data_IF_556851699046
#
_entry.id   IF_556851699046
#
_cell.length_a   1.000
_cell.length_b   1.000
_cell.length_c   1.000
_cell.angle_alpha   90.00
_cell.angle_beta   90.00
_cell.angle_gamma   90.00
#
_symmetry.space_group_name_H-M   'P 1'
#
loop_
_entity.id
_entity.type
_entity.pdbx_description
1 polymer ?
#
# COMPACT_ATOMS: atom_id res chain seq x y z
N UNK A 1 48.10 -29.86 -4.75
CA UNK A 1 47.76 -29.26 -5.56
C UNK A 1 46.56 -28.35 -5.24
N UNK A 2 46.25 -27.09 -4.53
CA UNK A 2 45.42 -26.86 -3.73
C UNK A 2 44.38 -25.88 -4.79
N UNK A 3 43.41 -26.26 -5.11
CA UNK A 3 42.18 -25.58 -5.44
C UNK A 3 41.94 -24.13 -4.85
N UNK A 4 42.10 -23.03 -5.62
CA UNK A 4 41.25 -21.34 -4.61
C UNK A 4 39.91 -21.92 -5.33
N UNK A 5 39.24 -21.44 -4.21
CA UNK A 5 37.42 -21.30 -4.14
C UNK A 5 37.44 -19.33 -4.74
N UNK A 6 37.28 -19.32 -5.92
CA UNK A 6 36.65 -18.11 -5.99
C UNK A 6 35.18 -17.53 -5.59
N UNK A 7 34.78 -17.61 -4.78
CA UNK A 7 33.29 -16.82 -4.30
C UNK A 7 33.06 -15.87 -5.10
N UNK A 8 32.39 -15.74 -5.95
CA UNK A 8 32.25 -14.63 -6.33
C UNK A 8 31.28 -12.98 -5.74
N UNK A 9 31.50 -12.11 -5.24
CA UNK A 9 30.65 -11.08 -5.13
C UNK A 9 29.40 -10.90 -4.69
N UNK A 10 29.17 -11.43 -5.68
CA UNK A 10 27.50 -11.29 -5.79
C UNK A 10 26.65 -12.77 -4.93
N UNK A 11 27.84 -13.86 -4.86
CA UNK A 11 27.26 -14.96 -3.99
C UNK A 11 26.95 -14.38 -2.21
N UNK A 12 27.97 -13.46 -2.17
CA UNK A 12 28.06 -12.60 -0.97
C UNK A 12 26.82 -11.35 -0.57
N UNK A 13 26.87 -11.34 -1.79
CA UNK A 13 25.74 -9.81 -1.54
C UNK A 13 24.04 -10.50 -1.51
N UNK A 14 23.81 -11.50 -2.05
CA UNK A 14 22.82 -12.70 -1.84
C UNK A 14 22.51 -13.25 -0.60
N UNK A 15 24.11 -13.65 0.22
CA UNK A 15 23.93 -14.47 1.30
C UNK A 15 23.55 -13.48 2.23
N UNK A 16 24.12 -11.82 2.02
CA UNK A 16 23.69 -10.94 3.11
C UNK A 16 22.44 -10.49 3.03
N UNK A 17 21.76 -10.65 2.09
CA UNK A 17 20.15 -9.98 1.74
C UNK A 17 19.28 -11.16 2.42
N UNK A 18 19.61 -12.45 2.22
CA UNK A 18 19.05 -13.53 2.96
C UNK A 18 19.37 -13.43 4.66
N UNK A 19 20.28 -13.21 5.03
CA UNK A 19 20.74 -12.64 6.45
C UNK A 19 19.94 -11.85 7.00
N UNK A 20 19.25 -11.04 6.37
CA UNK A 20 18.87 -9.57 7.10
C UNK A 20 17.71 -10.13 7.11
N UNK A 21 16.86 -10.31 6.08
CA UNK A 21 15.74 -11.13 6.51
C UNK A 21 15.27 -12.16 7.03
N UNK A 22 16.22 -13.67 7.52
CA UNK A 22 16.46 -14.27 8.56
C UNK A 22 16.47 -13.83 9.62
N UNK A 23 17.23 -12.71 9.94
CA UNK A 23 17.73 -11.92 11.16
C UNK A 23 16.08 -10.85 11.97
N UNK A 24 15.13 -10.58 11.57
CA UNK A 24 14.51 -10.32 11.36
C UNK A 24 13.12 -10.54 11.37
N UNK A 25 13.17 -11.96 10.68
CA UNK A 25 12.06 -13.35 11.25
C UNK A 25 12.30 -13.57 11.79
N UNK A 26 13.47 -14.20 12.81
CA UNK A 26 14.70 -15.24 13.73
C UNK A 26 14.15 -14.33 15.20
N UNK A 27 13.96 -13.11 15.30
CA UNK A 27 14.02 -12.15 16.24
C UNK A 27 12.46 -11.93 16.90
N UNK A 28 11.54 -12.24 15.55
CA UNK A 28 10.24 -12.55 15.39
C UNK A 28 9.88 -14.29 16.08
N UNK A 29 10.81 -14.67 15.83
CA UNK A 29 10.52 -16.24 15.81
C UNK A 29 10.80 -16.86 17.86
N UNK A 30 11.67 -15.99 18.13
CA UNK A 30 12.20 -15.68 20.05
C UNK A 30 10.70 -15.60 20.47
N UNK A 31 10.25 -14.69 20.15
CA UNK A 31 8.85 -14.09 21.06
C UNK A 31 7.71 -14.92 20.85
N UNK A 32 7.29 -16.21 19.93
CA UNK A 32 6.61 -17.04 19.78
C UNK A 32 6.92 -18.34 20.05
N UNK A 33 6.23 -18.50 21.69
CA UNK A 33 6.85 -20.28 22.17
C UNK A 33 6.47 -21.07 21.33
N UNK A 34 7.30 -22.45 21.29
CA UNK A 34 7.05 -23.42 20.98
C UNK A 34 5.57 -24.33 20.81
N UNK A 35 5.52 -24.77 19.79
CA UNK A 35 4.20 -25.57 19.08
C UNK A 35 3.57 -26.40 20.56
N UNK A 36 2.39 -26.60 20.44
CA UNK A 36 1.76 -27.98 20.00
C UNK A 36 0.94 -27.68 18.94
N UNK A 37 0.94 -29.47 18.39
CA UNK A 37 0.09 -29.35 17.22
C UNK A 37 -1.22 -30.26 17.43
N UNK A 38 -2.32 -30.27 16.70
CA UNK A 38 -3.68 -31.00 16.57
C UNK A 38 -4.85 -30.33 17.67
N UNK A 39 -5.78 -30.55 17.03
CA UNK A 39 -7.22 -30.96 17.49
C UNK A 39 -8.16 -29.40 17.28
N UNK A 40 -8.78 -29.17 16.49
CA UNK A 40 -10.25 -29.72 16.62
C UNK A 40 -10.93 -29.65 15.07
N UNK A 41 -11.15 -29.98 14.66
CA UNK A 41 -12.53 -30.30 13.66
C UNK A 41 -13.86 -31.03 14.78
N UNK A 42 -14.79 -30.31 14.50
CA UNK A 42 -16.21 -30.63 14.69
C UNK A 42 -17.48 -29.69 15.07
N UNK A 43 -18.21 -29.53 13.96
CA UNK A 43 -19.36 -28.79 14.53
C UNK A 43 -19.98 -27.60 14.47
N UNK A 44 -20.28 -27.04 13.27
CA UNK A 44 -21.74 -26.08 13.37
C UNK A 44 -22.41 -26.99 12.17
N UNK A 45 -23.79 -27.16 12.46
CA UNK A 45 -24.88 -27.87 11.73
C UNK A 45 -25.40 -25.65 10.94
N UNK A 46 -26.49 -26.82 10.12
CA UNK A 46 -26.57 -25.71 8.90
C UNK A 46 -28.02 -24.73 9.67
N UNK A 47 -27.33 -23.81 9.49
CA UNK A 47 -28.58 -22.69 9.70
C UNK A 47 -29.73 -22.44 8.71
N UNK A 48 -31.31 -22.09 9.14
CA UNK A 48 -31.89 -22.08 8.07
C UNK A 48 -31.73 -20.66 7.29
N UNK A 49 -32.21 -20.54 5.65
CA UNK A 49 -32.28 -19.95 4.79
C UNK A 49 -32.72 -18.89 5.45
N UNK A 50 -33.28 -17.83 6.67
CA UNK A 50 -34.13 -17.35 7.03
C UNK A 50 -33.02 -16.73 8.30
N UNK A 51 -32.47 -17.03 9.19
CA UNK A 51 -31.08 -16.68 9.84
C UNK A 51 -30.01 -15.96 8.80
N UNK A 52 -30.08 -16.46 7.63
CA UNK A 52 -28.97 -16.06 6.55
C UNK A 52 -29.35 -14.56 5.77
N UNK A 53 -30.67 -15.05 6.14
CA UNK A 53 -30.95 -13.00 5.41
C UNK A 53 -31.04 -12.04 6.67
N UNK A 54 -31.42 -12.66 7.55
CA UNK A 54 -30.97 -11.66 8.53
C UNK A 54 -29.34 -10.96 8.91
N UNK A 55 -28.70 -12.23 8.57
CA UNK A 55 -27.17 -11.72 8.38
C UNK A 55 -27.02 -10.87 7.26
N UNK A 56 -27.65 -10.96 5.96
CA UNK A 56 -27.13 -10.56 5.41
C UNK A 56 -27.66 -8.80 4.81
N UNK A 57 -28.82 -9.06 5.48
CA UNK A 57 -28.98 -7.65 5.77
C UNK A 57 -28.43 -6.64 6.57
N UNK A 58 -27.78 -7.17 7.62
CA UNK A 58 -27.06 -6.51 8.38
C UNK A 58 -25.64 -6.50 8.15
N UNK A 59 -25.16 -7.23 6.75
CA UNK A 59 -23.55 -6.75 7.03
C UNK A 59 -23.67 -6.70 5.15
N UNK A 60 -24.49 -5.02 4.92
CA UNK A 60 -24.40 -4.11 3.87
C UNK A 60 -23.78 -3.12 4.12
N UNK A 61 -22.18 -2.79 4.82
CA UNK A 61 -21.56 -1.72 4.77
C UNK A 61 -19.61 -2.58 5.34
N UNK A 62 -18.96 -2.71 4.30
CA UNK A 62 -17.55 -3.17 4.15
C UNK A 62 -17.85 -4.46 3.99
N UNK A 63 -17.71 -4.93 2.22
CA UNK A 63 -16.53 -5.41 1.64
C UNK A 63 -15.41 -5.68 1.43
N UNK A 64 -14.85 -4.68 1.86
CA UNK A 64 -13.40 -4.44 2.01
C UNK A 64 -12.30 -4.88 2.90
N UNK A 65 -12.66 -5.11 4.14
CA UNK A 65 -12.08 -5.82 5.15
C UNK A 65 -12.57 -7.22 5.98
N UNK A 66 -13.39 -7.96 5.16
CA UNK A 66 -13.13 -9.24 5.76
C UNK A 66 -12.08 -10.16 5.39
N UNK A 67 -10.96 -10.01 5.53
CA UNK A 67 -9.41 -10.70 5.86
C UNK A 67 -9.10 -11.12 6.98
N UNK A 68 -9.38 -12.72 6.94
CA UNK A 68 -8.81 -13.57 7.85
C UNK A 68 -7.66 -13.30 8.13
N UNK A 69 -6.91 -13.12 8.11
CA UNK A 69 -5.27 -12.55 8.33
C UNK A 69 -5.59 -11.26 8.82
N UNK A 70 -6.28 -10.27 8.58
CA UNK A 70 -7.15 -9.05 9.23
C UNK A 70 -7.83 -9.15 10.27
N UNK A 71 -8.61 -9.98 10.93
CA UNK A 71 -9.30 -10.20 11.60
C UNK A 71 -8.70 -11.04 12.59
N UNK A 72 -7.70 -11.93 12.01
CA UNK A 72 -6.56 -12.23 13.35
C UNK A 72 -5.79 -11.33 13.73
N UNK A 73 -5.31 -10.20 13.45
CA UNK A 73 -3.76 -9.56 13.73
C UNK A 73 -5.41 -8.58 14.57
N UNK A 74 -6.49 -8.31 14.37
CA UNK A 74 -7.48 -7.31 14.65
C UNK A 74 -7.93 -7.82 16.17
N UNK A 75 -8.25 -9.18 16.27
CA UNK A 75 -8.57 -10.40 17.47
C UNK A 75 -7.62 -10.05 18.37
N UNK A 76 -5.78 -10.34 17.73
CA UNK A 76 -4.41 -10.30 18.77
C UNK A 76 -4.51 -9.39 19.38
N UNK A 77 -4.51 -7.93 18.68
CA UNK A 77 -4.59 -6.58 19.06
C UNK A 77 -5.58 -6.27 19.81
N UNK A 78 -6.74 -6.72 19.88
CA UNK A 78 -7.73 -6.35 20.89
C UNK A 78 -7.86 -7.06 22.07
N UNK A 79 -7.21 -7.95 22.04
CA UNK A 79 -6.69 -9.57 22.95
C UNK A 79 -6.01 -8.40 23.43
N UNK A 80 -4.84 -7.07 23.73
CA UNK A 80 -3.79 -6.85 24.26
C UNK A 80 -4.33 -5.29 24.44
N UNK A 81 -5.69 -4.54 24.42
CA UNK A 81 -6.45 -3.33 24.44
C UNK A 81 -6.15 -2.58 23.39
N UNK A 82 -5.74 -3.10 22.03
CA UNK A 82 -5.50 -2.00 21.17
C UNK A 82 -6.84 -2.21 19.89
N UNK A 83 -7.33 -1.07 19.49
CA UNK A 83 -8.91 -1.18 18.96
C UNK A 83 -7.89 -0.39 17.82
N UNK A 84 -8.36 -1.50 16.54
CA UNK A 84 -8.08 -0.74 15.08
C UNK A 84 -8.38 -0.16 14.56
N UNK A 85 -9.66 0.19 15.08
CA UNK A 85 -10.67 1.54 14.72
C UNK A 85 -10.02 2.24 13.64
N UNK A 86 -8.87 3.03 13.71
CA UNK A 86 -8.30 3.78 12.96
C UNK A 86 -6.44 3.37 12.67
N UNK A 87 -6.24 2.71 12.93
CA UNK A 87 -4.67 2.83 12.97
C UNK A 87 -3.90 1.64 11.27
N UNK A 88 -3.73 2.91 10.18
CA UNK A 88 -2.75 2.46 9.44
C UNK A 88 -1.86 1.90 10.08
N UNK A 89 -0.85 0.69 9.03
CA UNK A 89 0.23 0.24 9.59
C UNK A 89 1.23 1.37 9.86
N UNK A 90 1.41 2.89 9.22
CA UNK A 90 2.19 3.47 9.55
C UNK A 90 2.34 4.18 10.83
N UNK A 91 1.26 3.84 11.60
CA UNK A 91 0.89 4.45 12.96
C UNK A 91 1.45 3.85 14.05
N UNK A 92 1.44 2.64 13.77
CA UNK A 92 1.88 1.65 14.81
C UNK A 92 3.25 1.43 14.82
N UNK A 93 4.26 2.07 13.49
CA UNK A 93 5.58 1.98 13.05
C UNK A 93 5.97 3.64 13.91
N UNK A 94 5.57 4.25 13.64
CA UNK A 94 5.55 5.83 14.08
C UNK A 94 5.58 5.64 15.44
N UNK A 95 4.61 5.06 16.13
CA UNK A 95 4.41 5.29 17.33
C UNK A 95 5.91 4.55 17.93
N UNK A 96 6.25 3.38 17.40
CA UNK A 96 7.15 2.71 18.49
C UNK A 96 8.97 3.51 18.13
N UNK A 97 8.86 4.40 17.25
CA UNK A 97 10.31 5.24 16.90
C UNK A 97 10.00 6.83 17.58
N UNK A 98 9.37 7.67 18.51
CA UNK A 98 9.17 8.28 18.77
C UNK A 98 9.16 8.04 20.24
N UNK A 99 8.24 6.67 20.69
CA UNK A 99 8.19 6.65 22.51
C UNK A 99 8.59 5.18 22.09
N UNK A 100 9.57 4.26 22.67
CA UNK A 100 10.02 3.20 22.82
C UNK A 100 8.78 2.45 24.20
N UNK A 101 7.61 1.82 23.27
CA UNK A 101 6.12 1.79 23.84
C UNK A 101 6.63 0.48 24.22
N UNK A 102 6.93 -0.09 25.73
CA UNK A 102 6.42 -1.74 25.92
C UNK A 102 5.12 -2.15 25.84
N UNK A 103 4.33 -3.13 25.09
CA UNK A 103 3.30 -3.24 25.17
C UNK A 103 2.71 -3.20 26.62
N UNK A 104 3.59 -3.32 27.45
CA UNK A 104 2.77 -3.36 29.08
C UNK A 104 2.28 -1.90 29.46
N UNK A 105 2.85 -0.93 28.81
CA UNK A 105 2.67 0.47 29.27
C UNK A 105 1.39 1.00 28.60
N UNK A 106 0.61 0.49 27.89
CA UNK A 106 -0.23 1.28 26.38
C UNK A 106 -1.37 1.57 26.90
N UNK A 107 -1.46 0.95 28.33
CA UNK A 107 -2.44 1.89 29.43
C UNK A 107 -2.04 3.00 30.16
N UNK A 108 -1.20 3.26 29.93
CA UNK A 108 -0.30 4.44 30.76
C UNK A 108 -0.63 5.54 29.60
N UNK A 109 -0.36 5.82 28.67
CA UNK A 109 -0.81 6.83 27.55
C UNK A 109 -2.09 7.38 28.13
N UNK A 110 -1.83 8.74 28.06
CA UNK A 110 -2.86 9.70 28.78
C UNK A 110 -3.34 10.07 26.80
N UNK A 111 -4.65 9.42 26.64
CA UNK A 111 -4.93 9.75 25.38
C UNK A 111 -5.47 11.20 25.05
N UNK A 112 -5.33 12.14 26.23
CA UNK A 112 -5.78 12.98 26.42
C UNK A 112 -4.55 14.40 25.39
N UNK A 113 -3.12 13.87 25.71
CA UNK A 113 -2.18 14.44 25.40
C UNK A 113 -1.56 14.15 23.90
N UNK A 114 -2.77 12.91 23.18
CA UNK A 114 -2.41 12.64 21.88
C UNK A 114 -2.94 13.52 20.51
N UNK A 115 -2.05 14.67 19.90
CA UNK A 115 -2.71 15.20 18.94
C UNK A 115 -3.96 14.65 18.23
N UNK A 116 -5.24 15.56 18.21
CA UNK A 116 -6.33 15.29 17.55
C UNK A 116 -6.10 15.40 16.70
N UNK A 117 -5.98 14.64 15.96
CA UNK A 117 -6.10 14.71 14.36
C UNK A 117 -7.07 15.00 13.69
N UNK A 118 -7.83 15.82 12.41
CA UNK A 118 -8.82 16.11 12.04
C UNK A 118 -8.81 14.92 10.95
N UNK A 119 -9.93 14.36 11.20
CA UNK A 119 -10.57 13.32 9.97
C UNK A 119 -10.93 13.92 8.59
N UNK A 120 -10.80 13.00 7.72
CA UNK A 120 -10.97 13.65 6.29
C UNK A 120 -12.24 14.13 6.20
N UNK A 121 -13.32 13.52 7.03
CA UNK A 121 -14.83 13.66 7.24
C UNK A 121 -15.16 15.03 7.60
N UNK A 122 -14.53 15.21 8.35
CA UNK A 122 -14.62 17.19 8.82
C UNK A 122 -14.27 18.01 8.16
N UNK A 123 -13.05 18.06 7.13
CA UNK A 123 -12.26 18.82 6.73
C UNK A 123 -13.54 18.66 5.38
N UNK A 124 -13.86 17.58 4.66
CA UNK A 124 -14.40 17.13 3.28
C UNK A 124 -15.46 15.95 3.64
N UNK A 125 -16.39 16.75 4.47
CA UNK A 125 -17.53 15.53 4.54
C UNK A 125 -17.79 14.42 2.63
N UNK A 126 -18.84 13.64 3.21
CA UNK A 126 -19.07 12.64 2.25
C UNK A 126 -20.11 13.57 1.41
N UNK A 127 -19.85 13.89 0.13
CA UNK A 127 -21.18 14.06 -0.50
C UNK A 127 -22.70 13.23 -0.68
N UNK A 128 -23.82 14.46 -0.54
CA UNK A 128 -24.71 13.84 -0.79
C UNK A 128 -25.17 12.94 -2.44
N UNK A 129 -24.77 13.45 -3.34
CA UNK A 129 -24.52 13.44 -4.50
C UNK A 129 -23.08 12.86 -5.14
N UNK A 130 -23.24 11.78 -5.65
CA UNK A 130 -21.53 11.31 -6.43
C UNK A 130 -22.05 11.48 -7.93
N UNK A 131 -21.22 12.42 -8.18
CA UNK A 131 -20.96 12.18 -9.77
C UNK A 131 -19.73 11.60 -10.11
N UNK A 132 -18.84 11.62 -9.37
CA UNK A 132 -17.61 10.56 -10.01
C UNK A 132 -16.69 9.99 -8.59
N UNK A 133 -16.43 9.06 -8.89
CA UNK A 133 -15.02 7.74 -8.25
C UNK A 133 -14.14 7.73 -8.43
N UNK A 134 -13.46 7.27 -7.80
CA UNK A 134 -12.23 6.55 -8.38
C UNK A 134 -11.40 6.81 -9.34
N UNK A 135 -11.12 7.98 -9.21
CA UNK A 135 -10.86 8.88 -10.79
C UNK A 135 -9.89 9.83 -10.16
N UNK A 136 -8.30 9.67 -11.15
CA UNK A 136 -7.29 10.98 -11.27
C UNK A 136 -7.66 11.96 -11.93
N UNK A 137 -7.95 13.15 -12.08
CA UNK A 137 -8.48 14.23 -13.45
C UNK A 137 -7.21 15.08 -12.82
N UNK A 138 -6.25 15.56 -14.14
CA UNK A 138 -5.23 16.45 -14.40
C UNK A 138 -5.05 17.20 -15.79
N UNK A 139 -6.24 17.95 -16.05
CA UNK A 139 -6.73 18.44 -16.84
C UNK A 139 -5.55 19.07 -17.79
N UNK A 140 -4.78 19.81 -17.24
CA UNK A 140 -3.68 20.73 -17.96
C UNK A 140 -2.64 19.69 -18.66
N UNK A 141 -2.58 18.23 -18.44
CA UNK A 141 -2.60 16.98 -18.97
C UNK A 141 -2.83 16.16 -19.75
N UNK A 142 -4.39 16.45 -19.58
CA UNK A 142 -5.41 15.50 -20.48
C UNK A 142 -5.69 14.48 -19.88
N UNK A 143 -5.28 14.52 -18.33
CA UNK A 143 -5.19 13.21 -17.81
C UNK A 143 -6.38 12.46 -17.15
N UNK A 144 -7.13 11.75 -17.65
CA UNK A 144 -8.35 11.20 -16.96
C UNK A 144 -8.47 9.46 -16.85
N UNK A 145 -7.45 9.16 -15.73
CA UNK A 145 -7.58 8.12 -14.93
C UNK A 145 -8.04 7.24 -13.95
N UNK A 146 -8.54 5.95 -14.35
CA UNK A 146 -9.03 5.12 -13.00
C UNK A 146 -8.58 5.08 -11.91
N UNK A 147 -8.80 5.17 -10.75
CA UNK A 147 -8.05 4.90 -9.35
C UNK A 147 -8.07 4.00 -8.70
N UNK A 148 -7.30 2.52 -8.84
CA UNK A 148 -7.66 1.34 -8.26
C UNK A 148 -6.88 1.36 -6.73
N UNK A 149 -7.44 0.75 -5.57
CA UNK A 149 -7.11 0.23 -4.48
C UNK A 149 -6.67 -0.86 -4.28
N UNK A 150 -5.29 -1.17 -4.33
CA UNK A 150 -4.94 -2.27 -4.15
C UNK A 150 -5.37 -3.11 -2.78
N UNK A 151 -5.89 -4.33 -2.44
CA UNK A 151 -5.57 -4.71 -1.01
C UNK A 151 -4.37 -5.19 -0.55
N UNK A 152 -4.04 -5.75 0.33
CA UNK A 152 -2.32 -6.23 1.40
C UNK A 152 -2.35 -7.71 0.31
N UNK A 153 -3.25 -8.46 0.35
CA UNK A 153 -3.59 -9.57 -0.68
C UNK A 153 -2.97 -9.26 -2.23
N UNK A 154 -3.15 -8.24 -2.89
CA UNK A 154 -3.00 -8.00 -4.44
C UNK A 154 -1.24 -7.59 -4.34
N UNK A 155 -0.47 -7.55 -3.20
CA UNK A 155 0.66 -7.19 -2.77
C UNK A 155 1.47 -8.73 -3.26
N UNK A 156 1.02 -9.64 -2.81
CA UNK A 156 1.55 -11.14 -2.66
C UNK A 156 0.64 -11.72 -4.05
N UNK A 157 1.22 -12.89 -4.43
CA UNK A 157 0.84 -14.11 -4.90
C UNK A 157 -0.02 -15.05 -4.15
N UNK A 158 -1.38 -14.96 -4.68
CA UNK A 158 -2.46 -16.00 -3.84
C UNK A 158 -2.65 -16.86 -4.74
N UNK A 159 -2.48 -18.43 -4.05
CA UNK A 159 -2.54 -19.55 -4.74
C UNK A 159 -4.09 -19.60 -5.19
N UNK A 160 -4.25 -20.35 -6.14
CA UNK A 160 -5.78 -21.04 -6.24
C UNK A 160 -6.93 -20.87 -5.46
N UNK A 161 -6.33 -21.30 -4.40
CA UNK A 161 -7.25 -21.44 -2.98
C UNK A 161 -7.72 -20.32 -2.29
N UNK A 162 -6.75 -19.04 -2.39
CA UNK A 162 -7.25 -17.30 -2.27
C UNK A 162 -5.76 -17.55 -0.94
N UNK A 163 -5.15 -18.31 -0.40
CA UNK A 163 -4.07 -18.41 0.49
C UNK A 163 -2.74 -17.55 -0.02
N UNK A 164 -1.84 -16.56 0.60
CA UNK A 164 -1.14 -16.22 0.12
C UNK A 164 0.08 -17.22 0.21
N UNK A 165 0.77 -17.07 -1.06
CA UNK A 165 2.09 -17.32 -1.24
C UNK A 165 3.57 -16.92 -0.92
N UNK A 166 4.16 -16.51 0.34
CA UNK A 166 5.26 -16.51 0.27
C UNK A 166 6.22 -17.26 0.00
N UNK A 167 6.52 -18.15 -0.53
CA UNK A 167 7.25 -18.90 -0.99
C UNK A 167 7.64 -18.66 -2.00
N UNK A 168 6.15 -18.70 -2.82
CA UNK A 168 6.55 -18.18 -4.50
C UNK A 168 6.98 -16.41 -4.74
N UNK A 169 8.42 -16.62 -5.32
CA UNK A 169 8.80 -15.43 -5.80
C UNK A 169 7.77 -14.91 -6.42
N UNK A 170 7.86 -13.43 -6.56
CA UNK A 170 7.46 -12.82 -6.89
C UNK A 170 7.38 -13.02 -8.65
N UNK A 171 6.52 -13.84 -9.43
CA UNK A 171 6.91 -14.72 -10.88
C UNK A 171 7.41 -14.39 -11.67
N UNK A 172 8.91 -14.95 -12.14
CA UNK A 172 9.64 -14.26 -13.01
C UNK A 172 8.61 -13.71 -14.63
N UNK A 173 7.33 -13.99 -14.15
CA UNK A 173 7.12 -13.10 -15.37
C UNK A 173 6.36 -11.94 -14.50
N UNK A 174 6.91 -10.58 -14.36
CA UNK A 174 6.04 -9.26 -13.91
C UNK A 174 4.65 -9.16 -14.55
N UNK A 175 4.36 -9.63 -15.46
CA UNK A 175 3.27 -9.33 -15.96
C UNK A 175 1.77 -9.71 -15.38
N UNK A 176 1.95 -10.52 -14.38
CA UNK A 176 0.98 -11.79 -14.04
C UNK A 176 0.87 -11.02 -12.61
N UNK A 177 1.06 -10.18 -12.11
CA UNK A 177 1.29 -9.72 -10.60
C UNK A 177 -0.24 -9.24 -10.67
N UNK A 178 -1.04 -9.21 -8.98
CA UNK A 178 -1.84 -8.78 -9.50
C UNK A 178 -2.12 -7.56 -9.52
N UNK A 179 -1.27 -6.82 -8.80
CA UNK A 179 -0.59 -5.17 -8.99
C UNK A 179 -0.53 -4.69 -10.60
N UNK A 180 -0.20 -5.51 -11.14
CA UNK A 180 0.29 -5.36 -12.17
C UNK A 180 -1.26 -5.50 -13.39
N UNK A 181 -1.58 -5.97 -13.00
CA UNK A 181 -3.45 -6.40 -13.84
C UNK A 181 -3.83 -5.20 -13.20
N UNK A 182 -3.90 -4.16 -11.74
CA UNK A 182 -4.44 -3.17 -11.78
C UNK A 182 -3.78 -1.84 -12.59
N UNK A 183 -3.11 -1.94 -12.77
CA UNK A 183 -1.91 -0.72 -13.47
C UNK A 183 -2.43 -0.84 -15.08
N UNK A 184 -2.59 -2.26 -15.28
CA UNK A 184 -3.52 -2.28 -16.80
C UNK A 184 -4.42 -1.65 -16.98
N UNK A 185 -5.50 -1.24 -15.90
CA UNK A 185 -6.85 -0.52 -15.85
C UNK A 185 -6.96 0.80 -15.26
N UNK A 186 -5.61 1.07 -15.25
CA UNK A 186 -5.24 2.52 -14.49
C UNK A 186 -4.21 2.60 -13.74
N UNK A 187 -4.62 3.46 -12.57
CA UNK A 187 -3.31 3.87 -11.30
C UNK A 187 -3.74 3.28 -10.18
N UNK A 188 -2.69 2.97 -9.29
CA UNK A 188 -3.46 2.08 -8.17
C UNK A 188 -2.64 2.76 -6.74
N UNK A 189 -3.37 3.00 -5.76
CA UNK A 189 -3.42 3.30 -4.42
C UNK A 189 -2.73 1.86 -3.82
N UNK A 190 -1.66 2.41 -3.09
CA UNK A 190 -1.06 0.91 -1.94
C UNK A 190 -1.42 1.01 -1.07
N UNK A 191 -1.51 -0.46 -0.55
CA UNK A 191 -3.20 -0.41 0.95
C UNK A 191 -1.82 -0.05 2.20
N UNK A 192 -0.72 -0.20 2.23
CA UNK A 192 0.14 -0.04 3.13
C UNK A 192 0.32 1.90 3.05
N UNK A 193 0.15 2.11 2.87
CA UNK A 193 -0.39 4.11 2.78
C UNK A 193 -1.78 4.85 2.99
N UNK A 194 -1.90 5.80 3.53
CA UNK A 194 -3.12 6.05 4.10
C UNK A 194 -4.09 6.81 2.45
N UNK A 195 -5.11 6.49 2.55
CA UNK A 195 -5.98 6.90 1.17
C UNK A 195 -6.11 8.37 0.83
N UNK A 196 -6.31 8.36 -0.11
CA UNK A 196 -6.09 10.35 -0.84
C UNK A 196 -6.63 10.59 0.33
N UNK A 197 -6.23 12.03 0.81
CA UNK A 197 -6.59 13.24 1.64
C UNK A 197 -6.71 12.42 3.04
N UNK A 198 -6.51 11.69 3.69
CA UNK A 198 -5.87 11.13 4.37
C UNK A 198 -4.40 11.76 5.24
N UNK A 199 -4.00 11.75 6.55
CA UNK A 199 -2.80 12.86 6.61
C UNK A 199 -2.22 11.75 6.67
N UNK A 200 -0.79 12.03 6.28
CA UNK A 200 0.25 11.26 5.66
C UNK A 200 0.96 11.17 4.43
N UNK A 201 1.16 10.21 3.84
CA UNK A 201 1.60 9.97 2.16
C UNK A 201 1.05 8.77 1.62
N UNK A 202 -0.41 9.30 0.37
CA UNK A 202 -1.01 8.17 -0.12
C UNK A 202 -0.29 7.97 -0.57
N UNK A 203 0.22 6.78 -1.47
CA UNK A 203 1.18 6.52 -2.43
C UNK A 203 0.51 5.60 -4.01
N UNK A 204 0.56 6.45 -4.92
CA UNK A 204 -0.37 5.70 -6.08
C UNK A 204 0.81 5.99 -7.12
N UNK A 205 0.70 4.41 -7.69
CA UNK A 205 1.44 4.05 -8.66
C UNK A 205 0.75 3.83 -10.18
N UNK A 206 1.61 4.52 -11.04
CA UNK A 206 1.13 4.35 -12.97
C UNK A 206 1.67 3.67 -13.64
N UNK A 207 1.42 3.66 -15.00
CA UNK A 207 2.71 3.04 -16.01
C UNK A 207 2.74 4.29 -16.37
N UNK A 208 4.15 5.36 -16.48
CA UNK A 208 4.64 6.27 -17.37
C UNK A 208 5.43 5.84 -18.75
N UNK A 209 5.52 4.00 -18.98
CA UNK A 209 5.97 3.46 -19.60
C UNK A 209 5.32 2.22 -19.40
N UNK A 210 5.28 1.09 -20.77
CA UNK A 210 4.75 -0.28 -20.53
C UNK A 210 6.06 -1.32 -21.80
N UNK A 211 5.78 -2.05 -21.50
CA UNK A 211 6.45 -3.15 -22.57
C UNK A 211 5.40 -3.11 -23.88
N UNK A 212 6.30 -2.52 -25.09
CA UNK A 212 4.96 -2.97 -26.23
C UNK A 212 4.43 -4.08 -26.43
N UNK A 213 4.27 -4.94 -25.64
CA UNK A 213 3.70 -6.08 -25.60
C UNK A 213 1.92 -6.66 -24.90
N UNK A 214 2.34 -5.61 -24.19
CA UNK A 214 1.53 -5.16 -22.70
C UNK A 214 -0.14 -4.12 -23.63
N UNK A 215 -0.86 -4.69 -23.88
CA UNK A 215 -2.00 -3.87 -24.40
C UNK A 215 -3.00 -3.41 -22.86
N UNK A 216 -2.71 -1.69 -23.20
CA UNK A 216 -3.76 -1.44 -22.40
C UNK A 216 -3.74 -0.12 -22.73
N UNK A 217 -5.09 0.63 -22.19
CA UNK A 217 -5.59 2.18 -22.51
C UNK A 217 -4.61 3.01 -21.83
N UNK A 218 -3.97 2.15 -20.40
CA UNK A 218 -3.39 3.30 -19.27
C UNK A 218 -1.91 3.07 -19.12
N UNK A 219 -1.14 2.57 -19.72
CA UNK A 219 0.28 1.85 -20.40
C UNK A 219 1.24 3.44 -19.97
N UNK A 220 0.53 4.84 -20.21
CA UNK A 220 1.31 5.61 -20.22
C UNK A 220 0.41 6.99 -19.79
N UNK A 221 -0.17 6.43 -18.70
CA UNK A 221 -1.29 7.32 -17.63
C UNK A 221 -0.30 8.33 -17.00
N UNK A 222 0.88 7.97 -16.74
CA UNK A 222 1.58 9.12 -15.86
C UNK A 222 2.49 9.56 -17.12
N UNK A 223 2.88 9.41 -18.11
CA UNK A 223 4.05 9.65 -18.88
C UNK A 223 4.14 11.37 -18.93
N UNK A 224 2.77 12.09 -19.14
CA UNK A 224 2.82 13.39 -19.29
C UNK A 224 3.41 14.54 -17.87
N UNK A 225 3.26 13.30 -16.84
CA UNK A 225 4.00 14.10 -15.54
C UNK A 225 5.29 13.53 -15.81
N UNK A 226 6.21 13.08 -16.07
CA UNK A 226 7.80 13.03 -16.22
C UNK A 226 8.57 14.55 -16.69
N UNK A 227 9.08 15.24 -16.25
CA UNK A 227 9.78 16.57 -16.15
C UNK A 227 8.95 17.63 -17.14
N UNK A 228 7.70 17.65 -16.84
CA UNK A 228 6.28 18.59 -17.14
C UNK A 228 5.63 19.34 -15.85
N UNK A 229 5.76 18.34 -14.77
CA UNK A 229 5.25 18.82 -13.77
C UNK A 229 5.96 19.84 -13.05
N UNK A 230 5.14 20.86 -12.74
CA UNK A 230 5.42 22.23 -11.78
C UNK A 230 4.82 22.36 -10.69
N UNK A 231 5.84 22.63 -10.12
CA UNK A 231 5.27 23.40 -8.20
C UNK A 231 3.86 24.74 -8.61
N UNK A 232 3.23 23.93 -7.72
CA UNK A 232 1.60 25.24 -7.82
C UNK A 232 0.52 24.95 -8.69
N UNK A 233 0.86 23.26 -9.23
CA UNK A 233 -0.14 23.11 -10.43
C UNK A 233 -1.42 21.84 -9.57
N UNK A 234 -2.72 22.20 -10.37
CA UNK A 234 -3.49 21.03 -9.07
C UNK A 234 -3.75 19.98 -10.13
N UNK A 235 -4.16 18.95 -9.80
CA UNK A 235 -5.07 17.81 -9.71
C UNK A 235 -6.02 17.88 -8.96
N UNK A 236 -7.38 16.87 -9.42
CA UNK A 236 -8.38 16.30 -8.24
C UNK A 236 -7.99 14.48 -8.48
N UNK A 237 -8.17 14.36 -6.95
CA UNK A 237 -8.82 12.65 -6.67
C UNK A 237 -10.01 12.39 -6.61
N UNK A 238 -11.22 11.54 -7.47
CA UNK A 238 -12.05 11.40 -6.18
C UNK A 238 -12.37 10.06 -6.32
N UNK A 239 -12.33 10.36 -4.75
CA UNK A 239 -12.24 8.67 -4.00
C UNK A 239 -13.07 7.79 -4.13
N UNK A 240 -13.23 6.62 -3.23
CA UNK A 240 -14.04 5.37 -3.10
C UNK A 240 -15.31 5.82 -2.80
N UNK A 241 -15.52 7.32 -1.83
CA UNK A 241 -16.98 7.78 -1.37
C UNK A 241 -17.37 9.07 -2.34
N UNK A 242 -16.69 9.22 -3.23
CA UNK A 242 -17.14 10.36 -4.64
C UNK A 242 -16.96 11.67 -3.65
N UNK A 243 -15.48 11.92 -2.66
CA UNK A 243 -15.51 13.06 -2.74
C UNK A 243 -14.48 13.96 -3.53
N UNK A 244 -14.54 15.19 -3.78
CA UNK A 244 -13.19 15.54 -4.80
C UNK A 244 -12.60 16.34 -4.26
N UNK A 245 -11.36 15.35 -4.32
CA UNK A 245 -10.09 16.21 -3.61
C UNK A 245 -9.16 17.40 -4.23
N UNK A 246 -8.94 18.54 -4.16
CA UNK A 246 -7.96 18.99 -5.20
C UNK A 246 -6.89 18.91 -4.08
N UNK A 247 -5.57 18.42 -4.79
CA UNK A 247 -4.24 18.36 -4.78
C UNK A 247 -3.52 19.65 -5.66
N UNK A 248 -2.88 20.10 -4.93
CA UNK A 248 -1.49 21.09 -5.45
C UNK A 248 -0.36 20.69 -5.26
N UNK A 249 0.33 20.49 -6.50
CA UNK A 249 1.96 19.74 -6.41
C UNK A 249 2.49 21.04 -5.67
N UNK A 250 3.59 20.50 -4.84
CA UNK A 250 5.17 21.00 -4.59
C UNK A 250 6.09 20.64 -4.55
N UNK A 251 6.67 19.52 -5.01
CA UNK A 251 7.80 18.84 -5.37
C UNK A 251 7.20 17.59 -6.57
N UNK A 252 8.72 17.23 -7.38
CA UNK A 252 8.50 17.01 -8.35
C UNK A 252 9.87 16.54 -8.58
N UNK A 253 10.29 15.17 -8.34
CA UNK A 253 11.66 14.70 -8.48
C UNK A 253 11.86 12.98 -8.68
N UNK A 254 13.15 12.81 -9.82
CA UNK A 254 13.47 11.61 -9.98
C UNK A 254 14.55 10.98 -9.22
N UNK A 255 14.21 9.73 -8.87
CA UNK A 255 15.25 9.12 -7.68
C UNK A 255 15.01 7.62 -8.16
N UNK A 256 16.19 7.02 -7.85
CA UNK A 256 16.73 5.90 -8.12
C UNK A 256 15.91 4.96 -7.42
N UNK A 257 16.02 3.77 -7.95
CA UNK A 257 15.31 2.41 -7.12
C UNK A 257 15.46 2.47 -5.77
N UNK A 258 16.80 2.47 -5.34
CA UNK A 258 17.47 1.76 -4.31
C UNK A 258 17.14 3.65 -3.22
N UNK A 259 16.75 4.51 -3.68
CA UNK A 259 16.35 5.27 -2.77
C UNK A 259 15.06 4.98 -1.98
N UNK A 260 14.86 4.38 -1.58
CA UNK A 260 13.01 3.65 -0.99
C UNK A 260 12.74 5.45 0.14
N UNK A 261 13.81 5.73 0.93
CA UNK A 261 13.43 6.13 1.62
C UNK A 261 12.94 7.87 1.36
N UNK A 262 13.35 8.36 0.24
CA UNK A 262 13.55 9.64 -0.62
C UNK A 262 11.52 8.98 -1.24
N UNK A 263 11.42 8.00 -1.66
CA UNK A 263 9.86 7.63 -1.91
C UNK A 263 8.90 7.51 -1.20
N UNK A 264 9.26 6.83 -0.23
CA UNK A 264 8.06 7.13 0.88
C UNK A 264 7.83 7.75 2.18
N UNK A 265 8.75 8.87 1.66
CA UNK A 265 9.11 10.40 2.50
C UNK A 265 7.95 10.55 3.23
N UNK A 266 7.84 10.41 4.46
CA UNK A 266 6.91 11.18 5.75
C UNK A 266 6.47 12.39 5.62
N UNK A 267 5.82 12.75 5.57
CA UNK A 267 5.04 14.37 5.58
C UNK A 267 4.77 14.71 7.15
N UNK A 268 4.96 14.50 8.25
CA UNK A 268 3.83 14.88 9.13
C UNK A 268 2.40 14.74 9.46
N UNK A 269 1.93 15.51 9.95
CA UNK A 269 0.51 15.51 9.82
C UNK A 269 -0.39 15.68 8.52
N UNK A 270 0.51 16.07 7.46
CA UNK A 270 0.04 16.85 6.16
C UNK A 270 -0.50 15.63 5.40
N UNK A 271 -1.67 16.47 4.23
CA UNK A 271 -2.10 15.04 3.80
C UNK A 271 -1.62 15.26 2.32
N UNK A 272 -0.76 14.32 2.05
CA UNK A 272 0.07 14.17 0.52
C UNK A 272 -0.27 12.94 0.21
N UNK A 273 -0.35 12.85 -1.24
CA UNK A 273 -0.27 12.27 -2.40
C UNK A 273 0.92 12.33 -3.07
N UNK A 274 1.64 11.03 -3.38
CA UNK A 274 2.68 10.91 -4.23
C UNK A 274 2.26 9.65 -5.29
N UNK A 275 2.24 10.67 -6.52
CA UNK A 275 2.31 10.11 -7.37
C UNK A 275 3.41 9.04 -8.24
N UNK A 276 3.51 8.39 -8.48
CA UNK A 276 5.05 7.67 -9.15
C UNK A 276 4.77 6.96 -10.53
N UNK A 277 5.76 7.69 -11.30
CA UNK A 277 5.89 7.11 -12.80
C UNK A 277 7.26 6.28 -13.08
N UNK A 278 7.82 5.72 -13.54
CA UNK A 278 8.97 4.94 -14.29
C UNK A 278 9.65 5.45 -15.36
N UNK A 279 10.54 6.23 -15.22
CA UNK A 279 11.63 6.46 -16.28
C UNK A 279 12.47 5.14 -16.51
N UNK A 280 12.68 5.07 -18.03
CA UNK A 280 13.21 4.02 -18.34
C UNK A 280 14.61 4.75 -19.23
N UNK A 281 15.54 4.14 -18.37
CA UNK A 281 16.68 4.57 -18.99
C UNK A 281 17.55 3.18 -19.92
N UNK A 282 18.50 3.65 -21.28
CA UNK A 282 19.24 2.94 -21.85
C UNK A 282 20.44 2.15 -20.84
N UNK A 283 19.89 1.00 -20.74
CA UNK A 283 21.15 0.24 -20.02
C UNK A 283 21.70 -1.38 -21.37
N UNK A 284 22.44 -1.00 -21.69
CA UNK A 284 23.50 -1.96 -22.89
C UNK A 284 22.66 -2.17 -24.06
N UNK A 285 21.91 -1.02 -24.47
CA UNK A 285 20.64 -1.59 -25.78
C UNK A 285 19.47 -1.66 -25.42
N UNK A 286 18.90 -2.26 -23.99
CA UNK A 286 17.44 -2.32 -23.57
C UNK A 286 17.18 -1.11 -22.64
N UNK A 287 15.49 -0.69 -22.84
CA UNK A 287 15.23 0.10 -21.48
C UNK A 287 14.98 -0.28 -20.72
N UNK A 288 15.02 -0.06 -19.44
CA UNK A 288 15.11 -0.01 -18.49
C UNK A 288 14.47 0.24 -17.21
N UNK A 289 13.49 0.44 -16.70
CA UNK A 289 12.90 1.01 -15.68
C UNK A 289 14.40 1.56 -14.09
N UNK A 290 15.34 2.18 -14.46
CA UNK A 290 16.26 2.13 -13.51
C UNK A 290 15.34 3.27 -12.22
N UNK A 291 15.04 4.69 -12.61
CA UNK A 291 14.41 5.46 -11.94
C UNK A 291 12.98 5.39 -12.11
N UNK A 292 12.37 6.86 -10.79
CA UNK A 292 10.84 6.44 -10.62
C UNK A 292 11.23 8.29 -10.70
N UNK A 293 10.02 8.54 -11.39
CA UNK A 293 9.96 10.04 -11.18
C UNK A 293 8.07 10.46 -10.18
N UNK A 294 8.64 10.96 -9.41
CA UNK A 294 7.84 11.00 -7.92
C UNK A 294 7.16 12.60 -7.79
N UNK A 295 5.67 12.71 -8.52
CA UNK A 295 5.38 14.06 -7.99
C UNK A 295 4.63 13.87 -6.46
N UNK A 296 4.82 15.02 -5.64
CA UNK A 296 4.38 14.95 -4.33
C UNK A 296 3.10 16.66 -4.46
N UNK A 297 1.82 16.29 -4.09
CA UNK A 297 1.06 17.43 -3.61
C UNK A 297 0.13 17.06 -2.70
N UNK A 298 -0.13 18.05 -2.17
CA UNK A 298 -0.65 18.63 -0.73
C UNK A 298 -2.07 18.89 -1.15
N UNK A 299 -3.14 18.20 -0.13
CA UNK A 299 -4.72 18.48 -0.02
C UNK A 299 -5.03 19.92 0.00
N UNK A 300 -5.54 20.80 -0.84
CA UNK A 300 -5.73 22.43 -0.54
C UNK A 300 -7.18 22.42 -0.17
N UNK A 301 -7.97 23.31 0.24
CA UNK A 301 -9.34 23.19 0.86
C UNK A 301 -9.86 23.80 -0.45
#
# INVERSE_FOLDING_TARGET
>A
MRKRFRISFKSILIFILILSVLFTGFEMYKYIGKNPTKQVVSAISPKSNEEIKQLEQNTIDNKYFQDPLGEELSKTLKKYGIDMGFISTANILRLNQKIPISIKDADKIDKTALPRYETLDSIKPIPTTIVQKNMLIWDEYNIKVPLNYASFQDLFQANDDGTVNFDKSIDNNPTNSPVQQLLIQGIVHLPYSPLPGEQGNSYVIGHSSNYSSVKSDYNYALAPLIEKTKNGQIFKIYDYVGRELNFKVFDSVAVKEAEIGEAYKNFGDRRIVTLQGSILEDVNGKKLPTKRWLVRAELVQ
#
